data_IF_227739106555
#
_entry.id   IF_227739106555
#
_cell.length_a   1.000
_cell.length_b   1.000
_cell.length_c   1.000
_cell.angle_alpha   90.00
_cell.angle_beta   90.00
_cell.angle_gamma   90.00
#
_symmetry.space_group_name_H-M   'P 1'
#
loop_
_entity.id
_entity.type
_entity.pdbx_description
1 polymer ?
#
# COMPACT_ATOMS: atom_id res chain seq x y z
N UNK A 1 15.40 -12.50 20.13
CA UNK A 1 14.31 -12.44 19.12
C UNK A 1 14.56 -10.85 18.68
N UNK A 2 14.91 -10.94 17.52
CA UNK A 2 14.70 -10.17 16.62
C UNK A 2 13.92 -9.39 16.04
N UNK A 3 13.85 -7.97 16.26
CA UNK A 3 12.53 -6.96 15.87
C UNK A 3 12.99 -5.78 15.39
N UNK A 4 12.26 -5.67 14.06
CA UNK A 4 12.56 -4.51 13.15
C UNK A 4 11.65 -4.03 12.80
N UNK A 5 11.61 -2.59 12.72
CA UNK A 5 10.56 -1.45 11.77
C UNK A 5 10.81 -1.45 10.42
N UNK A 6 10.12 -1.72 9.22
CA UNK A 6 11.51 -1.68 8.35
C UNK A 6 10.29 -0.21 7.72
N UNK A 7 11.34 0.97 7.83
CA UNK A 7 10.86 2.31 7.20
C UNK A 7 10.86 2.19 5.19
N UNK A 8 9.95 3.16 5.34
CA UNK A 8 9.52 2.71 3.65
C UNK A 8 10.40 4.68 3.88
N UNK A 9 11.17 4.58 2.38
CA UNK A 9 11.96 6.20 2.16
C UNK A 9 11.99 6.93 3.42
N UNK A 10 11.35 7.87 2.50
CA UNK A 10 11.51 9.11 4.25
C UNK A 10 10.12 9.10 4.97
N UNK A 11 9.78 8.21 5.52
CA UNK A 11 8.69 7.53 5.98
C UNK A 11 7.06 8.22 5.65
N UNK A 12 6.84 9.41 6.24
CA UNK A 12 5.23 9.70 6.06
C UNK A 12 5.07 10.26 4.66
N UNK A 13 6.28 10.91 4.02
CA UNK A 13 6.04 11.62 2.92
C UNK A 13 6.33 10.40 1.53
N UNK A 14 7.13 9.90 1.76
CA UNK A 14 7.22 8.47 0.39
C UNK A 14 6.28 7.81 0.95
N UNK A 15 5.55 7.43 2.22
CA UNK A 15 4.48 6.89 2.21
C UNK A 15 2.88 7.28 1.50
N UNK A 16 2.97 7.90 0.98
CA UNK A 16 1.97 9.32 0.33
C UNK A 16 2.33 9.22 -1.17
N UNK A 17 3.31 9.86 -1.67
CA UNK A 17 4.01 9.93 -2.43
C UNK A 17 4.75 9.25 -3.07
N UNK A 18 4.71 8.12 -3.04
CA UNK A 18 5.48 7.07 -4.04
C UNK A 18 3.99 5.78 -3.97
N UNK A 19 3.91 5.28 -5.54
CA UNK A 19 3.39 4.31 -6.13
C UNK A 19 3.61 3.05 -5.09
N UNK A 20 2.32 2.38 -4.52
CA UNK A 20 2.79 1.20 -4.00
C UNK A 20 3.52 0.33 -4.30
N UNK A 21 3.41 0.08 -5.74
CA UNK A 21 4.81 -0.79 -6.47
C UNK A 21 6.47 -0.43 -5.88
N UNK A 22 6.65 0.84 -5.88
CA UNK A 22 8.05 1.32 -5.31
C UNK A 22 8.07 0.95 -4.24
N UNK A 23 6.95 1.29 -3.33
CA UNK A 23 7.04 0.68 -1.14
C UNK A 23 7.07 -0.66 -1.41
N UNK A 24 6.56 -1.58 -2.27
CA UNK A 24 7.10 -2.77 -2.17
C UNK A 24 8.19 -3.19 -2.36
N UNK A 25 8.85 -2.68 -3.66
CA UNK A 25 10.09 -2.73 -4.20
C UNK A 25 11.00 -2.22 -2.91
N UNK A 26 10.95 -0.98 -2.84
CA UNK A 26 11.71 -0.72 -1.22
C UNK A 26 12.22 -1.56 -0.17
N UNK A 27 10.54 -2.20 0.15
CA UNK A 27 10.47 -3.15 1.48
C UNK A 27 11.16 -4.20 0.69
N UNK A 28 10.95 -4.85 0.27
CA UNK A 28 12.03 -6.27 -0.75
C UNK A 28 13.18 -5.96 -0.59
N UNK A 29 13.82 -5.23 -1.07
CA UNK A 29 15.51 -4.96 -0.85
C UNK A 29 15.79 -4.28 0.73
N UNK A 30 15.27 -3.95 1.41
CA UNK A 30 15.35 -3.45 2.92
C UNK A 30 15.43 -4.94 3.68
N UNK A 31 14.16 -6.08 3.57
CA UNK A 31 14.07 -7.12 3.89
C UNK A 31 15.59 -8.07 3.32
N UNK A 32 15.81 -8.05 2.29
CA UNK A 32 16.80 -9.00 1.94
C UNK A 32 18.20 -8.41 2.19
N UNK A 33 18.54 -7.19 2.71
CA UNK A 33 19.46 -6.62 3.12
C UNK A 33 20.11 -7.01 4.20
N UNK A 34 18.87 -7.35 5.09
CA UNK A 34 18.62 -7.74 6.83
C UNK A 34 19.37 -9.12 6.92
N UNK A 35 20.43 -9.35 7.57
CA UNK A 35 21.35 -10.47 7.24
C UNK A 35 20.32 -11.39 8.60
N UNK A 36 19.94 -10.71 9.84
CA UNK A 36 18.71 -11.52 10.53
C UNK A 36 17.30 -11.97 10.01
N UNK A 37 17.34 -11.27 8.90
CA UNK A 37 15.87 -11.92 8.19
C UNK A 37 16.00 -13.16 7.31
N UNK A 38 17.10 -13.70 7.12
CA UNK A 38 17.76 -14.72 5.82
C UNK A 38 16.97 -16.50 6.10
N UNK A 39 16.86 -16.37 7.47
CA UNK A 39 16.28 -17.55 8.52
C UNK A 39 15.26 -17.64 8.22
N UNK A 40 14.10 -16.62 7.86
CA UNK A 40 12.63 -16.98 8.06
C UNK A 40 12.29 -16.31 8.92
N UNK A 41 10.98 -15.46 9.06
CA UNK A 41 10.63 -14.61 10.20
C UNK A 41 9.09 -14.49 9.99
N UNK A 42 8.23 -14.04 11.05
CA UNK A 42 7.23 -13.43 10.97
C UNK A 42 7.05 -11.97 10.28
N UNK A 43 5.68 -11.79 9.83
CA UNK A 43 5.43 -10.23 9.27
C UNK A 43 4.11 -9.66 9.65
N UNK A 44 4.45 -8.36 10.13
CA UNK A 44 2.92 -7.66 10.07
C UNK A 44 3.24 -6.50 9.47
N UNK A 45 1.75 -6.66 9.01
CA UNK A 45 1.89 -4.75 8.01
C UNK A 45 0.56 -4.56 8.89
N UNK A 46 0.57 -3.32 8.84
CA UNK A 46 -0.62 -2.25 9.56
C UNK A 46 -1.33 -1.11 8.35
N UNK A 47 -2.43 -1.07 8.53
CA UNK A 47 -3.17 -0.41 8.08
C UNK A 47 -2.76 -0.25 6.03
N UNK A 48 -2.09 0.71 5.70
CA UNK A 48 -1.57 0.44 4.25
C UNK A 48 -0.38 -0.46 3.99
N UNK A 49 0.17 -0.31 4.97
CA UNK A 49 1.40 -1.19 5.50
C UNK A 49 0.92 -2.94 4.85
N UNK A 50 -0.27 -3.41 5.51
CA UNK A 50 -0.76 -4.31 4.89
C UNK A 50 -0.42 -4.93 3.45
N UNK A 51 -0.71 -3.77 2.68
CA UNK A 51 -1.09 -4.38 1.15
C UNK A 51 0.69 -4.50 0.70
N UNK A 52 1.43 -3.09 1.47
CA UNK A 52 2.66 -3.45 0.99
C UNK A 52 3.69 -4.89 1.33
N UNK A 53 3.42 -5.53 2.67
CA UNK A 53 3.81 -6.84 3.12
C UNK A 53 3.14 -7.58 2.09
N UNK A 54 2.18 -7.75 2.03
CA UNK A 54 0.99 -8.51 1.07
C UNK A 54 1.56 -9.08 -0.35
N UNK A 55 2.18 -7.20 -0.66
CA UNK A 55 2.82 -7.36 -2.26
C UNK A 55 4.40 -8.32 -1.97
N UNK A 56 4.81 -7.38 -1.03
CA UNK A 56 6.44 -8.36 -0.67
C UNK A 56 5.98 -9.53 -0.38
N UNK A 57 5.47 -10.38 -0.20
CA UNK A 57 5.16 -12.02 0.02
C UNK A 57 4.76 -12.66 -1.34
N UNK A 58 3.98 -11.33 -2.37
CA UNK A 58 3.49 -12.32 -3.44
C UNK A 58 4.76 -12.21 -4.59
N UNK A 59 5.66 -11.23 -4.12
CA UNK A 59 6.32 -10.42 -5.73
C UNK A 59 7.70 -10.67 -5.13
N UNK A 60 8.17 -11.44 -3.95
CA UNK A 60 9.49 -11.05 -3.54
C UNK A 60 10.41 -12.66 -2.99
N UNK A 61 9.57 -13.61 -2.95
CA UNK A 61 10.06 -14.79 -2.75
C UNK A 61 10.54 -14.86 -1.33
N UNK A 62 10.02 -14.41 -0.17
CA UNK A 62 10.78 -13.99 1.12
C UNK A 62 10.30 -15.34 1.80
N UNK A 63 11.11 -15.68 2.82
CA UNK A 63 11.01 -16.88 3.46
C UNK A 63 9.82 -15.87 4.53
N UNK A 64 8.58 -15.59 4.76
CA UNK A 64 7.72 -15.63 5.53
C UNK A 64 6.75 -16.70 6.10
N UNK A 65 7.31 -17.03 7.57
CA UNK A 65 6.29 -17.62 8.28
C UNK A 65 4.93 -17.74 8.74
N UNK A 66 4.44 -16.01 8.98
CA UNK A 66 3.18 -16.15 9.08
C UNK A 66 3.01 -14.75 8.96
N UNK A 67 2.22 -13.78 7.89
CA UNK A 67 1.85 -12.78 7.68
C UNK A 67 0.86 -12.55 8.52
N UNK A 68 0.79 -11.30 9.50
CA UNK A 68 -0.32 -11.03 10.34
C UNK A 68 0.03 -9.26 9.52
N UNK A 69 -2.23 -9.29 9.66
CA UNK A 69 -2.10 -7.91 8.86
C UNK A 69 -3.41 -7.32 9.53
N UNK A 70 -2.88 -5.76 10.30
CA UNK A 70 -3.94 -5.26 11.47
C UNK A 70 -4.12 -3.90 10.50
N UNK A 71 -5.37 -4.03 10.54
CA UNK A 71 -6.57 -3.07 9.56
C UNK A 71 -6.24 -3.06 8.46
N UNK A 72 -5.83 -4.45 7.70
CA UNK A 72 -5.28 -4.22 6.22
C UNK A 72 -6.73 -4.16 5.11
N UNK A 73 -6.11 -3.26 4.18
CA UNK A 73 -7.61 -2.42 3.44
C UNK A 73 -7.29 -3.74 1.82
N UNK A 74 -7.27 -4.85 2.38
CA UNK A 74 -6.89 -6.08 0.85
C UNK A 74 -8.22 -5.88 -0.41
N UNK A 75 -9.00 -5.27 0.27
CA UNK A 75 -9.76 -5.28 -1.28
C UNK A 75 -9.94 -3.16 -1.33
N UNK A 76 -9.01 -2.74 -1.26
CA UNK A 76 -8.63 -1.10 -1.54
C UNK A 76 -10.10 -0.44 -0.65
N UNK A 77 -10.13 0.86 -0.68
CA UNK A 77 -10.79 1.52 -0.10
C UNK A 77 -11.71 2.45 -0.88
N UNK A 78 -12.89 3.20 -0.43
CA UNK A 78 -13.92 3.77 -1.35
C UNK A 78 -14.30 4.69 -0.32
N UNK A 79 -13.51 5.55 0.19
CA UNK A 79 -13.44 6.78 1.15
C UNK A 79 -12.69 7.10 2.01
N UNK A 80 -12.14 7.91 2.39
CA UNK A 80 -11.27 8.40 3.70
C UNK A 80 -11.84 9.73 4.64
N UNK A 81 -12.09 9.05 6.40
CA UNK A 81 -13.24 9.60 6.84
C UNK A 81 -12.44 11.49 6.75
N UNK A 82 -11.58 11.27 6.95
CA UNK A 82 -11.21 13.06 6.46
C UNK A 82 -11.75 13.82 5.83
N UNK A 83 -11.41 13.05 4.63
CA UNK A 83 -12.47 13.26 3.52
C UNK A 83 -13.90 13.41 2.96
N UNK A 84 -14.88 13.38 4.20
CA UNK A 84 -16.37 12.94 4.36
C UNK A 84 -16.71 14.01 4.31
N UNK A 85 -15.69 15.29 5.43
CA UNK A 85 -16.02 16.26 5.32
C UNK A 85 -15.84 17.56 4.10
N UNK A 86 -15.37 16.90 3.33
CA UNK A 86 -15.69 18.17 1.37
C UNK A 86 -16.83 17.68 1.41
N UNK A 87 -17.04 18.76 0.36
CA UNK A 87 -18.47 18.49 -0.38
C UNK A 87 -18.59 17.40 -1.00
N UNK A 88 -19.69 17.54 -1.77
CA UNK A 88 -20.03 15.76 -2.41
C UNK A 88 -19.65 15.93 -3.92
N UNK A 89 -19.48 17.77 -4.52
CA UNK A 89 -18.83 17.68 -5.34
C UNK A 89 -17.13 17.01 -5.57
N UNK A 90 -16.28 17.86 -4.59
CA UNK A 90 -15.39 17.29 -4.12
C UNK A 90 -14.63 15.69 -4.17
N UNK A 91 -15.87 15.13 -3.15
CA UNK A 91 -14.99 13.53 -3.49
C UNK A 91 -15.44 12.95 -4.35
N UNK A 92 -16.42 13.42 -5.56
CA UNK A 92 -16.37 12.91 -7.16
C UNK A 92 -15.60 13.56 -7.71
N UNK A 93 -14.61 14.73 -7.43
CA UNK A 93 -13.65 14.95 -8.38
C UNK A 93 -12.34 14.33 -7.78
N UNK A 94 -11.98 13.43 -7.05
CA UNK A 94 -11.29 12.98 -6.10
C UNK A 94 -11.29 11.25 -7.01
N UNK A 95 -12.90 10.83 -6.93
CA UNK A 95 -13.07 9.36 -7.38
C UNK A 95 -12.70 9.71 -8.95
N UNK A 96 -12.77 10.72 -9.57
CA UNK A 96 -13.10 10.79 -11.41
C UNK A 96 -11.50 10.84 -11.59
N UNK A 97 -10.72 12.21 -10.91
CA UNK A 97 -9.12 11.79 -11.13
C UNK A 97 -8.07 10.64 -10.02
N UNK A 98 -8.69 10.16 -9.48
CA UNK A 98 -7.61 8.70 -8.64
C UNK A 98 -7.43 8.02 -9.54
N UNK A 99 -8.20 7.45 -11.03
CA UNK A 99 -7.61 6.51 -12.01
C UNK A 99 -6.68 7.25 -13.00
N UNK A 100 -6.44 8.75 -12.96
CA UNK A 100 -5.67 9.42 -13.54
C UNK A 100 -4.22 8.71 -13.57
N UNK A 101 -3.68 8.50 -14.96
CA UNK A 101 -2.35 7.90 -14.99
C UNK A 101 -0.89 8.38 -14.37
N UNK A 102 -0.97 10.02 -13.73
CA UNK A 102 0.08 10.59 -13.22
C UNK A 102 -0.71 10.68 -11.52
N UNK A 103 -1.67 10.21 -11.35
CA UNK A 103 -1.86 10.03 -9.66
C UNK A 103 -1.96 8.56 -9.74
N UNK A 104 -2.14 7.61 -10.28
CA UNK A 104 -1.69 6.30 -9.82
C UNK A 104 -0.09 6.06 -10.13
N UNK A 105 0.40 6.64 -10.71
CA UNK A 105 2.21 6.72 -10.64
C UNK A 105 2.51 7.85 -9.54
N UNK A 106 2.12 8.16 -8.56
CA UNK A 106 2.50 9.15 -7.54
C UNK A 106 1.99 9.13 -5.99
N UNK A 107 0.61 8.90 -6.38
CA UNK A 107 0.05 8.74 -4.97
C UNK A 107 -0.73 7.73 -4.73
N UNK A 108 -0.12 6.69 -3.42
CA UNK A 108 0.08 5.63 -3.07
C UNK A 108 -1.85 5.23 -3.15
N UNK A 109 -2.61 6.29 -2.33
CA UNK A 109 -3.92 6.38 -1.78
C UNK A 109 -4.52 5.69 -3.15
N UNK A 110 -4.35 6.36 -4.21
CA UNK A 110 -4.62 6.08 -5.63
C UNK A 110 -4.77 4.29 -6.07
N UNK A 111 -3.58 3.92 -5.96
CA UNK A 111 -3.37 2.63 -6.35
C UNK A 111 -4.25 1.65 -5.52
N UNK A 112 -5.20 1.48 -4.05
CA UNK A 112 -6.01 0.62 -3.52
C UNK A 112 -7.11 1.53 -3.41
N UNK A 113 -7.73 2.79 -4.19
CA UNK A 113 -9.19 3.64 -4.50
C UNK A 113 -9.74 2.43 -5.43
N UNK A 114 -10.70 1.93 -5.19
CA UNK A 114 -11.59 1.19 -5.62
C UNK A 114 -13.23 1.15 -5.48
N UNK A 115 -13.35 2.49 -6.27
CA UNK A 115 -14.73 2.33 -6.83
C UNK A 115 -15.75 1.41 -7.12
N UNK A 116 -17.00 1.19 -6.71
CA UNK A 116 -17.44 0.26 -6.33
C UNK A 116 -18.59 0.27 -7.42
N UNK A 117 -19.19 1.56 -7.62
CA UNK A 117 -19.90 2.01 -8.97
C UNK A 117 -19.16 1.94 -9.92
N UNK A 118 -17.64 2.40 -10.60
CA UNK A 118 -17.03 2.37 -11.62
C UNK A 118 -15.81 1.16 -11.91
N UNK A 119 -16.57 0.22 -11.46
CA UNK A 119 -15.44 -1.18 -11.31
C UNK A 119 -14.41 -1.17 -12.73
N UNK A 120 -15.01 -0.84 -13.84
CA UNK A 120 -14.55 -1.30 -14.85
C UNK A 120 -13.09 0.13 -15.04
N UNK A 121 -13.66 1.25 -14.69
CA UNK A 121 -12.18 1.99 -14.44
C UNK A 121 -11.11 0.89 -13.35
N UNK A 122 -11.49 1.26 -12.73
CA UNK A 122 -10.76 0.21 -11.64
C UNK A 122 -9.92 -1.27 -12.32
N UNK A 123 -10.60 -1.73 -12.82
CA UNK A 123 -10.30 -2.96 -13.42
C UNK A 123 -9.01 -2.38 -15.08
N UNK A 124 -9.42 -1.14 -15.48
CA UNK A 124 -8.57 -0.62 -16.50
C UNK A 124 -7.05 -0.06 -16.05
N UNK A 125 -7.08 -0.17 -15.25
CA UNK A 125 -5.61 0.55 -14.81
C UNK A 125 -4.46 -0.14 -15.08
#
# INVERSE_FOLDING_TARGET
>A
IYVVSIEIGNGFEDSVLWPLDKQVEHFCVAIRNDVHLQQGFNMLGFSQGSLIVRGAVERCSLPVYNLITLSGLHQGIFGIPHLLKLTARLRDLITEYAYEKIIQDRISTANYWRDPIQLNKYISQ
#
